data_IF_512584339104
#
_entry.id   IF_512584339104
#
_cell.length_a   1.000
_cell.length_b   1.000
_cell.length_c   1.000
_cell.angle_alpha   90.00
_cell.angle_beta   90.00
_cell.angle_gamma   90.00
#
_symmetry.space_group_name_H-M   'P 1'
#
loop_
_entity.id
_entity.type
_entity.pdbx_description
1 polymer ?
#
# COMPACT_ATOMS: atom_id res chain seq x y z
N UNK A 1 -30.23 -12.93 18.48
CA UNK A 1 -30.36 -14.40 19.15
C UNK A 1 -32.02 -14.87 18.96
N UNK A 2 -32.30 -15.65 17.96
CA UNK A 2 -33.67 -16.61 17.79
C UNK A 2 -33.47 -17.36 18.71
N UNK A 3 -34.51 -17.77 19.52
CA UNK A 3 -34.76 -18.33 20.31
C UNK A 3 -34.94 -19.48 20.09
N UNK A 4 -33.93 -21.17 19.54
CA UNK A 4 -34.01 -21.65 18.86
C UNK A 4 -33.89 -22.79 20.30
N UNK A 5 -35.71 -23.78 19.29
CA UNK A 5 -36.09 -25.13 20.24
C UNK A 5 -35.16 -26.31 20.06
N UNK A 6 -35.09 -27.25 20.86
CA UNK A 6 -34.03 -27.84 20.59
C UNK A 6 -34.84 -29.50 20.31
N UNK A 7 -35.36 -29.74 19.34
CA UNK A 7 -36.06 -30.77 18.73
C UNK A 7 -35.76 -32.29 19.33
N UNK A 8 -33.95 -32.03 18.88
CA UNK A 8 -33.42 -33.71 19.21
C UNK A 8 -33.87 -34.34 18.19
N UNK A 9 -32.51 -35.36 17.95
CA UNK A 9 -32.83 -36.49 16.84
C UNK A 9 -33.18 -37.98 17.85
N UNK A 10 -34.35 -38.81 17.07
CA UNK A 10 -34.47 -39.96 17.99
C UNK A 10 -33.67 -41.03 17.47
N UNK A 11 -33.03 -41.09 15.85
CA UNK A 11 -32.00 -42.09 15.49
C UNK A 11 -30.99 -41.23 14.85
N UNK A 12 -29.74 -41.31 15.75
CA UNK A 12 -28.48 -40.72 15.51
C UNK A 12 -27.68 -41.13 14.08
N UNK A 13 -27.42 -42.74 14.78
CA UNK A 13 -26.91 -43.03 13.21
C UNK A 13 -27.45 -43.08 11.91
N UNK A 14 -28.92 -42.81 11.85
CA UNK A 14 -29.52 -42.72 10.62
C UNK A 14 -29.48 -41.80 10.14
N UNK A 15 -29.99 -40.54 10.67
CA UNK A 15 -29.70 -39.53 10.77
C UNK A 15 -28.43 -38.99 9.98
N UNK A 16 -27.33 -38.81 10.77
CA UNK A 16 -25.78 -39.11 10.62
C UNK A 16 -25.81 -39.54 9.56
N UNK A 17 -25.60 -40.68 8.51
CA UNK A 17 -25.73 -41.44 7.67
C UNK A 17 -25.98 -40.67 6.30
N UNK A 18 -27.63 -40.21 6.45
CA UNK A 18 -28.51 -39.44 5.62
C UNK A 18 -27.74 -38.03 5.16
N UNK A 19 -27.49 -37.31 6.64
CA UNK A 19 -26.79 -36.03 6.29
C UNK A 19 -25.63 -35.79 5.41
N UNK A 20 -24.62 -36.72 5.90
CA UNK A 20 -23.32 -37.25 5.31
C UNK A 20 -23.97 -37.44 3.91
N UNK A 21 -24.60 -38.59 3.20
CA UNK A 21 -24.96 -39.01 1.83
C UNK A 21 -25.37 -37.60 1.47
N UNK A 22 -26.77 -36.88 1.64
CA UNK A 22 -26.84 -35.81 1.51
C UNK A 22 -25.92 -34.85 1.12
N UNK A 23 -25.30 -34.41 1.67
CA UNK A 23 -24.18 -33.91 1.71
C UNK A 23 -23.48 -33.42 0.12
N UNK A 24 -22.59 -35.15 0.75
CA UNK A 24 -21.42 -35.63 -0.31
C UNK A 24 -22.47 -36.04 -1.81
N UNK A 25 -23.85 -35.67 -1.80
CA UNK A 25 -24.22 -35.82 -3.19
C UNK A 25 -25.12 -34.58 -4.55
N UNK A 26 -25.18 -33.83 -2.72
CA UNK A 26 -25.32 -32.35 -3.14
C UNK A 26 -24.68 -31.60 -3.62
N UNK A 27 -23.18 -31.50 -3.08
CA UNK A 27 -22.41 -30.17 -3.23
C UNK A 27 -21.02 -30.65 -3.81
N UNK A 28 -20.55 -30.20 -4.82
CA UNK A 28 -19.03 -30.85 -5.74
C UNK A 28 -18.24 -29.12 -5.58
N UNK A 29 -16.92 -29.50 -5.41
CA UNK A 29 -16.07 -30.63 -5.52
C UNK A 29 -16.46 -31.40 -4.47
N UNK A 30 -15.85 -32.77 -3.78
CA UNK A 30 -16.37 -33.20 -2.71
C UNK A 30 -15.88 -33.04 -1.86
N UNK A 31 -16.60 -32.41 -0.37
CA UNK A 31 -16.46 -31.94 1.20
C UNK A 31 -15.80 -32.73 1.78
N UNK A 32 -15.67 -33.93 1.99
CA UNK A 32 -15.54 -35.24 2.61
C UNK A 32 -14.40 -34.86 4.20
N UNK A 33 -13.42 -34.37 3.45
CA UNK A 33 -12.36 -33.64 4.17
C UNK A 33 -12.88 -33.13 4.66
N UNK A 34 -13.74 -31.76 5.14
CA UNK A 34 -13.76 -30.66 5.51
C UNK A 34 -15.19 -30.63 6.07
N UNK A 35 -15.79 -31.92 6.43
CA UNK A 35 -16.94 -31.71 7.16
C UNK A 35 -16.39 -32.91 8.41
N UNK A 36 -16.83 -32.34 9.65
CA UNK A 36 -16.96 -33.27 10.74
C UNK A 36 -18.00 -33.14 11.54
N UNK A 37 -18.74 -34.53 12.11
CA UNK A 37 -19.72 -34.35 12.53
C UNK A 37 -19.39 -35.05 13.89
N UNK A 38 -20.46 -34.39 15.02
CA UNK A 38 -20.38 -34.68 16.59
C UNK A 38 -21.98 -35.18 16.70
N UNK A 39 -21.78 -35.23 18.12
CA UNK A 39 -23.29 -35.74 18.94
C UNK A 39 -22.99 -35.00 19.75
N UNK A 40 -23.30 -34.21 20.11
CA UNK A 40 -23.96 -33.57 21.74
C UNK A 40 -25.58 -33.47 22.33
N UNK A 41 -25.58 -33.82 23.72
CA UNK A 41 -26.37 -33.44 24.40
C UNK A 41 -26.69 -32.00 24.70
N UNK A 42 -27.83 -32.02 24.35
CA UNK A 42 -28.22 -30.53 24.55
C UNK A 42 -29.27 -30.75 25.54
N UNK A 43 -29.60 -30.04 26.78
CA UNK A 43 -31.22 -30.19 27.06
C UNK A 43 -31.68 -31.79 27.14
N UNK A 44 -30.74 -32.40 27.62
CA UNK A 44 -31.27 -33.98 27.75
C UNK A 44 -31.85 -35.02 26.18
N UNK A 45 -31.68 -33.63 24.95
CA UNK A 45 -32.03 -34.69 23.91
C UNK A 45 -30.86 -34.66 22.92
N UNK A 46 -29.91 -35.71 22.57
CA UNK A 46 -29.44 -35.80 20.95
C UNK A 46 -29.06 -35.14 20.12
N UNK A 47 -28.33 -34.10 19.98
CA UNK A 47 -27.85 -33.01 18.99
C UNK A 47 -27.00 -33.71 17.84
N UNK A 48 -27.08 -33.64 16.46
CA UNK A 48 -25.99 -33.30 15.71
C UNK A 48 -25.11 -32.16 15.27
N UNK A 49 -23.74 -32.07 15.70
CA UNK A 49 -23.10 -31.26 15.20
C UNK A 49 -22.29 -31.18 14.01
N UNK A 50 -22.68 -30.37 12.79
CA UNK A 50 -21.69 -30.41 12.28
C UNK A 50 -20.78 -29.11 11.60
N UNK A 51 -19.33 -29.47 11.77
CA UNK A 51 -18.90 -28.49 11.55
C UNK A 51 -18.30 -28.51 10.30
N UNK A 52 -17.95 -27.52 9.52
CA UNK A 52 -17.48 -27.30 8.29
C UNK A 52 -16.29 -26.59 7.81
N UNK A 53 -15.45 -26.77 7.51
CA UNK A 53 -13.85 -26.27 8.01
C UNK A 53 -14.00 -25.67 6.16
N UNK A 54 -12.87 -24.41 6.01
CA UNK A 54 -12.80 -24.11 4.41
C UNK A 54 -11.82 -25.08 4.14
N UNK A 55 -12.50 -25.25 2.63
CA UNK A 55 -12.21 -26.73 1.65
C UNK A 55 -11.18 -25.89 0.83
N UNK A 56 -10.59 -26.09 -0.34
CA UNK A 56 -9.51 -25.67 -1.18
C UNK A 56 -9.74 -25.54 -2.25
N UNK A 57 -10.35 -26.72 -3.24
CA UNK A 57 -11.17 -26.96 -4.04
C UNK A 57 -12.64 -26.37 -4.81
N UNK A 58 -12.45 -24.85 -4.37
CA UNK A 58 -12.99 -23.41 -5.13
C UNK A 58 -13.71 -23.20 -5.93
N UNK A 59 -14.83 -22.92 -6.42
CA UNK A 59 -15.83 -22.87 -5.73
C UNK A 59 -16.57 -24.03 -5.27
N UNK A 60 -16.90 -24.14 -4.29
CA UNK A 60 -18.18 -25.21 -3.83
C UNK A 60 -19.50 -24.82 -4.37
N UNK A 61 -20.36 -25.79 -5.18
CA UNK A 61 -21.55 -25.59 -5.73
C UNK A 61 -22.63 -26.59 -5.86
N UNK A 62 -23.92 -26.49 -5.50
CA UNK A 62 -24.75 -27.52 -5.92
C UNK A 62 -25.24 -28.09 -7.17
N UNK A 63 -24.65 -29.35 -6.96
CA UNK A 63 -24.82 -30.00 -8.59
C UNK A 63 -25.80 -29.91 -9.28
N UNK A 64 -26.64 -30.37 -8.85
CA UNK A 64 -28.17 -29.68 -10.19
C UNK A 64 -28.17 -27.78 -10.21
N UNK A 65 -27.31 -27.34 -10.22
CA UNK A 65 -27.34 -26.07 -10.22
C UNK A 65 -26.67 -25.79 -11.25
N UNK A 66 -24.82 -26.18 -11.07
CA UNK A 66 -23.44 -25.60 -11.41
C UNK A 66 -22.87 -24.82 -11.19
N UNK A 67 -21.55 -23.99 -11.66
CA UNK A 67 -21.02 -23.15 -11.42
C UNK A 67 -21.74 -22.08 -11.87
N UNK A 68 -22.47 -21.76 -11.05
CA UNK A 68 -23.21 -20.43 -11.82
C UNK A 68 -23.76 -19.44 -10.14
N UNK A 69 -23.74 -18.36 -10.28
CA UNK A 69 -24.76 -18.09 -9.34
C UNK A 69 -25.77 -18.43 -8.28
N UNK A 70 -26.74 -18.69 -8.99
CA UNK A 70 -27.67 -19.77 -8.21
C UNK A 70 -27.23 -21.13 -7.59
N UNK A 71 -25.49 -21.77 -8.16
CA UNK A 71 -25.19 -22.76 -7.27
C UNK A 71 -24.45 -22.54 -6.42
N UNK A 72 -23.76 -21.28 -6.69
CA UNK A 72 -22.69 -21.13 -5.88
C UNK A 72 -23.18 -20.02 -4.71
N UNK A 73 -22.58 -20.08 -3.44
CA UNK A 73 -23.14 -19.45 -2.16
C UNK A 73 -21.94 -18.91 -1.07
N UNK A 74 -21.84 -17.67 -0.81
CA UNK A 74 -20.80 -17.18 -0.08
C UNK A 74 -21.88 -16.66 1.11
N UNK A 75 -20.71 -16.67 2.40
CA UNK A 75 -21.29 -16.13 3.07
C UNK A 75 -21.37 -14.60 3.54
N UNK A 76 -22.25 -13.97 3.79
CA UNK A 76 -22.30 -12.25 3.78
C UNK A 76 -22.37 -12.30 5.16
N UNK A 77 -21.69 -12.03 6.69
CA UNK A 77 -22.29 -11.80 7.56
C UNK A 77 -23.34 -12.53 8.03
N UNK A 78 -24.36 -12.68 8.61
CA UNK A 78 -25.16 -13.65 8.97
C UNK A 78 -25.91 -14.06 7.81
N UNK A 79 -25.75 -14.23 6.78
CA UNK A 79 -26.49 -14.69 5.54
C UNK A 79 -25.57 -15.21 4.48
N UNK A 80 -25.73 -16.21 3.93
CA UNK A 80 -25.98 -16.88 2.66
C UNK A 80 -26.80 -16.26 1.25
N UNK A 81 -25.97 -15.93 0.47
CA UNK A 81 -25.92 -15.19 -0.44
C UNK A 81 -25.59 -15.69 -1.86
N UNK A 82 -26.29 -15.53 -2.92
CA UNK A 82 -25.32 -16.32 -4.63
C UNK A 82 -24.30 -15.84 -4.55
N UNK A 83 -23.41 -16.42 -4.98
CA UNK A 83 -21.93 -14.90 -5.59
C UNK A 83 -22.23 -14.77 -7.12
N UNK A 84 -21.54 -13.31 -7.06
CA UNK A 84 -21.59 -12.51 -8.48
C UNK A 84 -20.88 -13.78 -9.30
N UNK A 85 -20.84 -13.31 -10.84
CA UNK A 85 -20.05 -14.23 -11.71
C UNK A 85 -18.38 -13.97 -11.90
N UNK A 86 -18.05 -12.98 -11.13
CA UNK A 86 -16.90 -12.60 -10.91
C UNK A 86 -16.44 -12.92 -9.67
N UNK A 87 -17.21 -13.16 -8.74
CA UNK A 87 -16.59 -13.60 -7.95
C UNK A 87 -16.69 -15.48 -7.63
N UNK A 88 -16.99 -16.05 -8.41
CA UNK A 88 -17.28 -17.60 -9.20
C UNK A 88 -15.59 -17.63 -9.93
N UNK A 89 -15.52 -16.79 -10.83
CA UNK A 89 -14.60 -16.69 -11.54
C UNK A 89 -12.82 -16.34 -10.69
N UNK A 90 -13.27 -15.27 -10.23
CA UNK A 90 -12.08 -15.24 -9.02
C UNK A 90 -11.55 -16.69 -7.95
N UNK A 91 -13.09 -17.15 -7.52
CA UNK A 91 -12.16 -18.50 -6.55
C UNK A 91 -11.97 -19.34 -7.77
N UNK A 92 -12.57 -19.84 -9.10
CA UNK A 92 -11.61 -20.48 -10.19
C UNK A 92 -10.38 -20.49 -10.06
N UNK A 93 -10.04 -19.07 -10.72
CA UNK A 93 -8.71 -18.43 -10.84
C UNK A 93 -7.90 -18.89 -9.24
N UNK A 94 -8.12 -18.88 -8.35
CA UNK A 94 -7.56 -19.05 -7.03
C UNK A 94 -7.36 -19.97 -6.99
N UNK A 95 -8.24 -21.62 -7.64
CA UNK A 95 -8.17 -22.63 -6.61
C UNK A 95 -7.23 -23.44 -8.12
N UNK A 96 -6.99 -23.01 -8.87
CA UNK A 96 -6.69 -23.66 -10.36
C UNK A 96 -4.91 -23.13 -10.46
N UNK A 97 -5.10 -22.44 -10.07
CA UNK A 97 -3.58 -22.20 -9.88
C UNK A 97 -3.16 -21.12 -10.43
N UNK A 98 -3.93 -20.58 -11.66
CA UNK A 98 -3.94 -19.67 -12.90
C UNK A 98 -3.53 -18.42 -12.26
N UNK A 99 -2.14 -18.19 -12.39
CA UNK A 99 -1.79 -17.08 -12.21
C UNK A 99 -1.46 -16.14 -13.36
N UNK A 100 -2.14 -14.71 -13.55
CA UNK A 100 -2.36 -13.95 -14.38
C UNK A 100 -1.32 -14.01 -15.48
N UNK A 101 -0.37 -13.76 -14.93
CA UNK A 101 1.33 -13.90 -15.59
C UNK A 101 1.54 -15.40 -16.47
N UNK A 102 1.29 -16.32 -16.06
CA UNK A 102 1.58 -17.66 -16.61
C UNK A 102 0.22 -17.44 -17.92
N UNK A 103 -0.93 -16.96 -18.13
CA UNK A 103 -1.76 -17.22 -18.83
C UNK A 103 -1.19 -16.35 -20.10
N UNK A 104 -1.96 -17.33 -21.31
CA UNK A 104 -1.78 -16.61 -22.77
C UNK A 104 -1.81 -15.16 -23.03
N UNK A 105 -0.59 -14.56 -23.35
CA UNK A 105 -1.12 -13.23 -24.09
C UNK A 105 -2.00 -13.29 -25.52
N UNK A 106 -2.55 -12.20 -25.23
CA UNK A 106 -3.71 -12.19 -26.38
C UNK A 106 -3.21 -11.62 -27.28
N UNK A 107 -2.14 -10.51 -27.20
CA UNK A 107 -0.92 -9.82 -28.73
C UNK A 107 0.01 -11.18 -28.53
N UNK A 108 0.49 -11.43 -29.33
CA UNK A 108 1.55 -12.07 -29.78
C UNK A 108 2.59 -11.81 -30.59
N UNK A 109 2.25 -10.17 -30.61
CA UNK A 109 2.98 -9.10 -31.96
C UNK A 109 3.97 -8.47 -30.74
N UNK A 110 4.66 -9.32 -29.65
CA UNK A 110 5.70 -8.57 -28.95
C UNK A 110 6.96 -8.09 -29.14
N UNK A 111 7.35 -7.25 -29.04
CA UNK A 111 8.96 -6.71 -28.95
C UNK A 111 9.29 -6.54 -27.86
N UNK A 112 10.75 -6.38 -27.73
CA UNK A 112 11.34 -6.48 -26.32
C UNK A 112 12.78 -5.57 -25.89
N UNK A 113 12.62 -4.81 -26.66
CA UNK A 113 14.08 -3.93 -27.13
C UNK A 113 14.06 -3.17 -25.65
N UNK A 114 13.31 -2.53 -25.12
CA UNK A 114 13.23 -1.91 -23.79
C UNK A 114 14.05 -2.86 -22.55
N UNK A 115 13.11 -4.18 -22.27
CA UNK A 115 13.69 -5.40 -21.53
C UNK A 115 14.82 -5.55 -21.97
N UNK A 116 15.31 -6.02 -23.35
CA UNK A 116 16.68 -6.54 -23.94
C UNK A 116 17.83 -5.42 -23.23
N UNK A 117 17.57 -3.94 -23.45
CA UNK A 117 18.03 -2.67 -22.77
C UNK A 117 18.73 -3.10 -21.24
N UNK A 118 17.76 -3.60 -20.61
CA UNK A 118 17.77 -3.11 -19.21
C UNK A 118 18.33 -4.27 -18.62
N UNK A 119 18.35 -5.67 -19.32
CA UNK A 119 18.80 -6.78 -19.11
C UNK A 119 20.59 -6.51 -19.22
N UNK A 120 20.47 -5.91 -20.52
CA UNK A 120 21.77 -5.62 -20.66
C UNK A 120 22.91 -4.79 -19.67
N UNK A 121 22.05 -3.37 -19.46
CA UNK A 121 23.00 -3.04 -18.36
C UNK A 121 23.00 -3.76 -16.96
N UNK A 122 22.39 -4.97 -16.85
CA UNK A 122 22.57 -5.50 -15.69
C UNK A 122 23.25 -6.99 -16.03
N UNK A 123 24.04 -7.11 -16.71
CA UNK A 123 24.98 -8.22 -17.44
C UNK A 123 24.25 -9.06 -16.95
N UNK A 124 22.90 -9.49 -17.60
CA UNK A 124 22.20 -10.66 -17.87
C UNK A 124 22.00 -11.10 -19.56
N UNK A 125 21.40 -12.13 -19.85
CA UNK A 125 21.53 -12.50 -21.10
C UNK A 125 20.38 -12.39 -21.21
N UNK A 126 19.44 -12.12 -22.48
CA UNK A 126 17.86 -11.87 -22.78
C UNK A 126 17.63 -12.65 -24.03
N UNK A 127 18.23 -13.92 -24.36
CA UNK A 127 17.91 -14.64 -25.67
C UNK A 127 16.39 -15.26 -25.27
N UNK A 128 16.32 -15.80 -26.33
CA UNK A 128 14.96 -17.54 -26.40
C UNK A 128 14.79 -18.31 -25.37
N UNK A 129 16.22 -19.03 -25.06
CA UNK A 129 16.44 -19.60 -23.75
C UNK A 129 15.67 -18.93 -22.50
N UNK A 130 16.07 -18.05 -22.10
CA UNK A 130 16.18 -17.17 -20.97
C UNK A 130 14.73 -16.77 -21.04
N UNK A 131 14.22 -16.15 -22.20
CA UNK A 131 12.69 -15.62 -22.00
C UNK A 131 11.78 -17.24 -22.24
N UNK A 132 12.10 -18.46 -22.26
CA UNK A 132 11.31 -19.58 -21.97
C UNK A 132 12.04 -19.79 -20.41
N UNK A 133 13.19 -19.69 -20.21
CA UNK A 133 13.30 -20.07 -18.48
C UNK A 133 12.50 -18.92 -18.01
N UNK A 134 11.98 -17.99 -17.86
CA UNK A 134 11.39 -16.97 -17.50
C UNK A 134 10.01 -17.28 -17.43
N UNK A 135 9.64 -18.11 -18.49
CA UNK A 135 8.10 -18.19 -18.55
C UNK A 135 7.40 -16.53 -19.53
N UNK A 136 8.33 -15.78 -20.04
CA UNK A 136 7.92 -14.83 -20.81
C UNK A 136 7.06 -15.49 -22.45
N UNK A 137 7.80 -16.87 -22.99
CA UNK A 137 7.96 -17.76 -23.67
C UNK A 137 7.03 -18.86 -22.75
N UNK A 138 5.84 -19.44 -22.75
CA UNK A 138 5.33 -20.39 -22.16
C UNK A 138 6.10 -21.97 -23.15
N UNK A 139 5.32 -22.64 -22.68
CA UNK A 139 5.38 -24.24 -23.13
C UNK A 139 5.23 -24.77 -24.58
N UNK A 140 3.87 -23.99 -25.08
CA UNK A 140 3.64 -24.00 -26.41
C UNK A 140 4.14 -22.94 -27.34
N UNK A 141 5.09 -22.70 -26.95
CA UNK A 141 5.41 -21.13 -27.73
C UNK A 141 5.41 -20.09 -27.96
N UNK A 142 4.09 -20.13 -27.30
CA UNK A 142 3.34 -18.93 -27.53
C UNK A 142 3.71 -17.56 -26.52
N UNK A 143 3.74 -16.31 -26.11
CA UNK A 143 4.42 -15.07 -25.32
C UNK A 143 2.82 -15.50 -24.31
N UNK A 144 3.08 -15.54 -23.02
CA UNK A 144 2.33 -15.47 -21.99
C UNK A 144 2.13 -13.48 -21.23
N UNK A 145 1.32 -13.72 -20.44
CA UNK A 145 0.91 -12.20 -19.97
C UNK A 145 2.43 -11.84 -19.62
N UNK A 146 3.38 -12.55 -18.82
CA UNK A 146 4.47 -12.15 -18.05
C UNK A 146 5.15 -11.25 -19.32
N UNK A 147 5.19 -12.08 -20.66
CA UNK A 147 5.71 -11.54 -21.37
C UNK A 147 4.93 -9.73 -21.68
N UNK A 148 3.76 -9.86 -22.12
CA UNK A 148 2.95 -8.61 -22.09
C UNK A 148 3.72 -7.50 -21.22
N UNK A 149 3.66 -8.32 -20.46
CA UNK A 149 3.75 -7.07 -18.86
C UNK A 149 5.72 -6.71 -19.36
N UNK A 150 6.60 -7.31 -19.69
CA UNK A 150 7.69 -7.28 -20.21
C UNK A 150 8.37 -6.11 -21.50
N UNK A 151 7.06 -6.76 -22.30
CA UNK A 151 7.46 -5.71 -23.81
C UNK A 151 7.01 -4.34 -24.07
N UNK A 152 7.46 -3.90 -24.85
CA UNK A 152 7.27 -2.35 -25.46
C UNK A 152 5.45 -2.41 -25.85
N UNK A 153 5.08 -3.10 -26.03
CA UNK A 153 3.34 -2.88 -25.85
C UNK A 153 2.59 -3.51 -25.04
N UNK A 154 3.38 -3.41 -23.50
CA UNK A 154 2.77 -3.06 -22.30
C UNK A 154 1.52 -2.03 -22.16
N UNK A 155 0.26 -2.93 -21.75
CA UNK A 155 -0.84 -2.13 -21.35
C UNK A 155 -1.19 -1.42 -20.41
N UNK A 156 -0.33 -1.99 -19.69
CA UNK A 156 -0.42 -1.63 -17.79
C UNK A 156 0.16 -0.46 -17.99
N UNK A 157 -0.28 0.89 -17.05
CA UNK A 157 0.34 2.16 -16.77
C UNK A 157 1.35 2.39 -15.22
N UNK A 158 1.48 2.97 -15.50
CA UNK A 158 1.94 4.33 -14.01
C UNK A 158 1.81 5.47 -14.28
N UNK A 159 0.91 5.83 -13.65
CA UNK A 159 0.02 7.42 -13.84
C UNK A 159 0.94 8.29 -12.35
N UNK A 160 1.68 9.37 -12.48
CA UNK A 160 2.52 10.04 -11.57
C UNK A 160 1.87 11.47 -11.38
N UNK A 161 1.75 12.13 -10.34
CA UNK A 161 1.15 13.41 -10.26
C UNK A 161 2.06 14.18 -8.87
N UNK A 162 2.34 15.09 -8.99
CA UNK A 162 2.58 16.35 -7.99
C UNK A 162 1.58 17.50 -8.09
N UNK A 163 1.36 17.42 -6.75
CA UNK A 163 0.61 18.55 -5.70
C UNK A 163 0.79 19.52 -5.24
N UNK A 164 0.54 20.25 -5.33
CA UNK A 164 0.85 21.59 -4.45
C UNK A 164 -0.17 21.46 -3.16
N UNK A 165 0.50 21.50 -1.82
CA UNK A 165 0.27 21.32 -0.56
C UNK A 165 -0.17 20.15 -0.10
N UNK A 166 -1.24 19.52 0.21
CA UNK A 166 -1.28 18.30 1.30
C UNK A 166 -2.86 17.46 0.59
N UNK A 167 -3.74 18.18 -0.68
CA UNK A 167 -4.46 17.80 -1.12
C UNK A 167 -4.53 17.39 -2.85
N UNK A 168 -5.31 16.86 -3.12
CA UNK A 168 -5.57 16.57 -4.72
C UNK A 168 -6.01 17.34 -5.39
N UNK A 169 -6.13 18.96 -5.21
CA UNK A 169 -6.83 19.71 -6.17
C UNK A 169 -5.80 20.30 -6.82
N UNK A 170 -4.72 20.74 -7.07
CA UNK A 170 -4.25 21.70 -7.70
C UNK A 170 -2.86 20.47 -8.08
N UNK A 171 -3.10 19.88 -9.20
CA UNK A 171 -1.90 19.76 -10.18
C UNK A 171 -0.10 20.77 -10.59
N UNK A 172 1.00 20.28 -9.60
CA UNK A 172 2.18 20.63 -10.19
C UNK A 172 2.49 20.21 -11.39
N UNK A 173 2.65 18.75 -11.71
CA UNK A 173 2.82 17.96 -12.67
C UNK A 173 2.52 16.97 -12.74
N UNK A 174 2.35 16.34 -14.06
CA UNK A 174 1.93 15.08 -14.45
C UNK A 174 2.61 14.04 -15.08
N UNK A 175 2.64 13.07 -14.99
CA UNK A 175 3.46 12.01 -15.86
C UNK A 175 2.64 10.83 -16.46
N UNK A 176 2.26 10.25 -17.56
CA UNK A 176 2.16 8.31 -17.65
C UNK A 176 3.43 7.83 -17.99
N UNK A 177 3.31 6.75 -16.98
CA UNK A 177 4.33 5.56 -18.30
C UNK A 177 3.64 4.93 -18.65
N UNK A 178 4.50 4.36 -19.89
CA UNK A 178 4.13 3.13 -20.72
C UNK A 178 5.08 2.36 -20.90
N UNK A 179 4.49 1.77 -22.10
CA UNK A 179 5.47 0.50 -22.55
C UNK A 179 6.49 -0.35 -21.35
N UNK A 180 7.53 -1.08 -21.59
CA UNK A 180 7.85 -2.13 -20.74
C UNK A 180 7.71 -1.76 -18.92
N UNK A 181 7.75 -2.63 -18.00
CA UNK A 181 7.54 -2.56 -17.07
C UNK A 181 9.01 -1.96 -16.12
N UNK A 182 9.58 -2.86 -16.94
CA UNK A 182 11.29 -2.22 -16.83
C UNK A 182 11.55 -0.98 -16.89
N UNK A 183 11.26 -0.14 -18.40
CA UNK A 183 11.44 0.89 -18.49
C UNK A 183 10.79 1.79 -17.15
N UNK A 184 9.26 1.64 -17.24
CA UNK A 184 8.68 2.33 -16.32
C UNK A 184 8.87 2.45 -14.89
N UNK A 185 9.82 1.05 -14.35
CA UNK A 185 10.55 1.27 -13.46
C UNK A 185 11.51 2.34 -13.16
N UNK A 186 12.17 2.30 -14.11
CA UNK A 186 13.32 2.87 -13.91
C UNK A 186 13.30 4.40 -14.16
N UNK A 187 11.79 4.79 -15.02
CA UNK A 187 11.53 6.23 -15.08
C UNK A 187 10.61 7.02 -13.75
N UNK A 188 9.87 5.85 -13.48
CA UNK A 188 9.56 6.33 -12.33
C UNK A 188 10.25 6.68 -11.03
N UNK A 189 11.10 5.55 -10.56
CA UNK A 189 12.21 6.03 -9.94
C UNK A 189 13.23 7.20 -10.19
N UNK A 190 13.56 7.45 -11.61
CA UNK A 190 14.04 8.72 -11.95
C UNK A 190 12.90 10.09 -11.96
N UNK A 191 12.07 9.95 -11.80
CA UNK A 191 10.99 10.95 -11.35
C UNK A 191 10.58 11.10 -10.17
N UNK A 192 10.61 10.35 -9.25
CA UNK A 192 10.50 10.37 -7.92
C UNK A 192 11.52 11.46 -7.44
N UNK A 193 12.87 10.57 -7.70
CA UNK A 193 14.19 11.21 -7.38
C UNK A 193 14.60 12.64 -7.68
N UNK A 194 13.85 13.03 -8.55
CA UNK A 194 13.66 14.96 -8.50
C UNK A 194 13.13 15.58 -7.95
N UNK A 195 11.87 14.87 -7.23
CA UNK A 195 11.39 15.92 -6.10
C UNK A 195 11.68 14.89 -4.21
N UNK A 196 13.06 14.42 -4.26
CA UNK A 196 13.38 13.69 -3.33
C UNK A 196 14.59 15.16 -3.40
N UNK A 197 14.34 16.17 -2.36
CA UNK A 197 15.44 16.84 -2.28
C UNK A 197 16.41 16.71 -1.25
N UNK A 198 17.48 17.26 -1.06
CA UNK A 198 18.30 17.18 -0.20
C UNK A 198 18.62 18.81 1.18
N UNK A 199 18.51 18.42 1.90
CA UNK A 199 18.66 19.64 3.07
C UNK A 199 20.41 19.13 3.73
N UNK A 200 20.74 20.43 3.50
CA UNK A 200 22.59 20.46 3.90
C UNK A 200 21.39 20.90 5.70
N UNK A 201 22.02 20.32 6.43
CA UNK A 201 22.32 21.22 7.97
C UNK A 201 23.69 20.98 8.40
N UNK A 202 23.98 21.85 9.29
CA UNK A 202 25.07 22.45 9.48
C UNK A 202 25.57 21.74 11.28
N UNK A 203 26.40 20.76 12.13
CA UNK A 203 26.33 20.46 13.17
C UNK A 203 27.44 20.45 13.88
N UNK A 204 28.00 21.87 14.20
CA UNK A 204 29.63 22.21 14.40
C UNK A 204 29.48 22.97 12.44
N UNK A 205 31.40 22.18 12.74
CA UNK A 205 31.55 22.35 11.06
C UNK A 205 30.85 21.01 10.33
N UNK A 206 30.46 20.13 10.62
CA UNK A 206 30.28 19.17 10.04
C UNK A 206 29.13 19.03 9.27
N UNK A 207 28.94 19.10 7.31
CA UNK A 207 27.91 19.24 6.70
C UNK A 207 27.33 17.93 7.04
N UNK A 208 25.58 17.87 7.63
CA UNK A 208 24.49 16.47 7.27
C UNK A 208 24.28 17.08 6.26
N UNK A 209 24.04 16.00 4.92
CA UNK A 209 22.90 15.86 4.07
C UNK A 209 21.68 15.01 4.51
N UNK A 210 20.76 15.59 4.59
CA UNK A 210 19.67 14.81 4.54
C UNK A 210 18.33 15.16 3.66
N UNK A 211 17.94 13.84 2.73
CA UNK A 211 17.47 13.62 1.85
C UNK A 211 15.14 13.71 2.41
N UNK A 212 14.38 14.42 1.63
CA UNK A 212 13.21 13.77 2.03
C UNK A 212 12.53 12.68 2.08
N UNK A 213 13.17 12.05 1.80
CA UNK A 213 12.64 10.81 1.70
C UNK A 213 14.28 9.83 1.53
N UNK A 214 14.30 8.48 2.30
CA UNK A 214 14.74 7.34 2.21
C UNK A 214 15.22 6.73 0.86
N UNK A 215 16.13 6.93 0.34
CA UNK A 215 16.60 6.37 -0.99
C UNK A 215 15.67 5.01 -0.97
N UNK A 216 15.82 3.64 -0.12
CA UNK A 216 16.02 2.68 0.07
C UNK A 216 14.22 2.32 0.06
N UNK A 217 13.81 3.31 1.22
CA UNK A 217 12.46 3.43 0.81
C UNK A 217 11.33 3.71 0.39
N UNK A 218 11.89 4.39 -0.73
CA UNK A 218 11.35 4.82 -1.79
C UNK A 218 11.14 3.69 -3.56
N UNK A 219 12.38 2.99 -2.96
CA UNK A 219 12.88 1.70 -3.99
C UNK A 219 11.84 0.49 -3.75
N UNK A 220 12.06 0.34 -2.17
CA UNK A 220 11.15 -0.48 -1.76
C UNK A 220 9.45 -0.64 -2.14
N UNK A 221 9.07 0.79 -1.72
CA UNK A 221 7.73 0.90 -2.35
C UNK A 221 7.27 0.63 -3.44
N UNK A 222 7.90 1.16 -4.51
CA UNK A 222 7.66 1.40 -5.89
C UNK A 222 7.70 -0.19 -6.12
N UNK A 223 8.73 -1.14 -5.98
CA UNK A 223 9.04 -2.62 -6.29
C UNK A 223 7.69 -3.30 -5.96
N UNK A 224 7.45 -2.82 -4.90
CA UNK A 224 5.82 -3.43 -3.87
C UNK A 224 4.71 -3.23 -4.76
N UNK A 225 4.58 -1.97 -5.50
CA UNK A 225 3.51 -1.50 -6.08
C UNK A 225 3.34 -2.35 -7.07
N UNK A 226 4.31 -2.98 -8.06
CA UNK A 226 4.71 -3.33 -9.36
C UNK A 226 4.48 -4.92 -8.46
N UNK A 227 5.44 -5.37 -7.87
CA UNK A 227 5.18 -6.74 -8.16
C UNK A 227 3.87 -7.65 -7.15
N UNK A 228 3.09 -6.72 -6.08
CA UNK A 228 2.43 -7.12 -5.50
C UNK A 228 0.74 -7.06 -6.84
N UNK A 229 0.73 -6.23 -7.65
CA UNK A 229 0.27 -5.42 -7.94
C UNK A 229 -1.20 -6.93 -8.66
N UNK A 230 -2.39 -6.71 -8.87
CA UNK A 230 -3.17 -7.41 -9.68
C UNK A 230 -3.36 -6.53 -10.62
N UNK A 231 -2.44 -7.66 -12.06
CA UNK A 231 -2.41 -7.60 -13.16
C UNK A 231 -3.65 -7.54 -13.88
N UNK A 232 -4.51 -8.72 -13.30
CA UNK A 232 -6.02 -8.91 -14.30
C UNK A 232 -6.61 -7.85 -14.19
N UNK A 233 -6.70 -6.45 -13.31
CA UNK A 233 -7.63 -5.67 -13.22
C UNK A 233 -7.25 -4.27 -14.32
N UNK A 234 -7.80 -4.03 -14.88
CA UNK A 234 -7.53 -2.73 -15.76
C UNK A 234 -7.34 -1.59 -14.84
N UNK A 235 -6.65 -0.72 -15.00
CA UNK A 235 -6.37 0.54 -13.97
C UNK A 235 -4.89 0.87 -14.02
N UNK A 236 -4.02 1.85 -13.46
CA UNK A 236 -2.73 2.40 -13.36
C UNK A 236 -2.41 2.24 -11.84
N UNK A 237 -1.08 1.76 -11.94
CA UNK A 237 -0.79 1.97 -10.54
C UNK A 237 -0.36 3.68 -10.44
N UNK A 238 -1.08 4.06 -8.84
CA UNK A 238 -0.57 5.57 -8.78
C UNK A 238 0.19 6.07 -7.65
N UNK A 239 0.99 6.97 -8.38
CA UNK A 239 2.52 7.36 -7.49
C UNK A 239 1.94 9.06 -7.04
N UNK A 240 1.49 9.46 -5.94
CA UNK A 240 1.05 11.30 -5.80
C UNK A 240 2.11 11.46 -4.90
N UNK A 241 2.69 12.95 -5.21
CA UNK A 241 3.87 13.71 -4.84
C UNK A 241 3.33 14.74 -4.06
N UNK A 242 3.38 14.89 -2.86
CA UNK A 242 3.11 16.38 -1.90
C UNK A 242 4.16 16.73 -1.34
N UNK A 243 3.29 18.01 -0.99
CA UNK A 243 4.97 19.12 -0.30
C UNK A 243 5.55 18.01 0.92
N UNK A 244 4.43 17.45 1.77
CA UNK A 244 4.65 16.18 3.19
C UNK A 244 4.70 15.28 3.22
N UNK A 245 4.66 14.22 1.77
CA UNK A 245 4.44 12.81 1.77
C UNK A 245 4.81 12.17 0.08
N UNK A 246 4.95 11.03 0.00
CA UNK A 246 4.40 10.28 -1.30
C UNK A 246 3.84 9.02 -1.24
N UNK A 247 2.57 9.25 -2.17
CA UNK A 247 1.27 7.80 -1.81
C UNK A 247 1.62 7.03 -2.59
N UNK A 248 1.77 6.03 -2.69
CA UNK A 248 2.22 4.76 -3.60
C UNK A 248 0.86 3.85 -3.58
N UNK A 249 -0.18 3.72 -4.16
CA UNK A 249 -1.46 3.10 -4.53
C UNK A 249 -1.55 2.46 -6.04
N UNK A 250 -1.17 0.74 -5.57
CA UNK A 250 -1.55 -0.25 -6.58
C UNK A 250 -3.38 -0.95 -6.53
N UNK A 251 -3.48 -1.45 -7.78
CA UNK A 251 -5.07 -2.45 -7.43
C UNK A 251 -4.46 -3.75 -6.79
N UNK A 252 -5.44 -4.20 -6.17
CA UNK A 252 -5.04 -5.19 -5.50
C UNK A 252 -4.79 -5.63 -3.58
N UNK A 253 -5.83 -6.19 -3.62
CA UNK A 253 -5.44 -6.33 -1.93
C UNK A 253 -4.17 -7.17 -1.18
N UNK A 254 -4.69 -7.30 -0.01
CA UNK A 254 -3.22 -8.80 0.03
C UNK A 254 -3.75 -10.19 -0.45
N UNK A 255 -2.71 -10.98 -0.70
CA UNK A 255 -2.99 -12.21 -1.30
C UNK A 255 -4.07 -12.98 -0.27
N UNK A 256 -4.72 -14.13 -0.96
CA UNK A 256 -5.50 -14.70 0.76
C UNK A 256 -4.85 -15.64 1.46
N UNK A 257 -5.46 -15.29 2.51
CA UNK A 257 -4.48 -16.32 3.99
C UNK A 257 -3.46 -14.85 4.58
N UNK A 258 -2.94 -14.47 3.80
CA UNK A 258 -2.17 -13.02 4.20
C UNK A 258 -2.89 -12.52 5.20
N UNK A 259 -2.70 -11.67 6.42
CA UNK A 259 -3.60 -10.76 6.91
C UNK A 259 -2.82 -9.15 7.04
N UNK A 260 -2.90 -8.54 7.59
CA UNK A 260 -2.70 -7.06 7.96
C UNK A 260 -0.87 -7.54 8.83
N UNK A 261 -1.22 -8.22 10.05
CA UNK A 261 -0.78 -8.50 10.93
C UNK A 261 0.81 -9.50 10.34
N UNK A 262 0.08 -10.31 9.48
CA UNK A 262 1.27 -11.33 9.25
C UNK A 262 2.31 -10.87 8.23
N UNK A 263 1.94 -9.76 7.57
CA UNK A 263 2.82 -8.43 6.87
C UNK A 263 4.11 -8.09 7.51
N UNK A 264 3.49 -7.62 8.80
CA UNK A 264 3.81 -6.83 9.91
C UNK A 264 5.22 -7.29 10.30
N UNK A 265 4.55 -9.06 10.72
CA UNK A 265 5.69 -9.74 11.36
C UNK A 265 6.77 -10.06 9.62
N UNK A 266 6.98 -10.28 8.58
CA UNK A 266 7.50 -10.28 7.89
C UNK A 266 7.15 -11.63 7.06
N UNK A 267 6.14 -11.92 6.78
CA UNK A 267 5.61 -12.89 6.16
C UNK A 267 4.99 -12.44 4.54
N UNK A 268 5.81 -12.88 3.78
CA UNK A 268 5.61 -12.62 2.16
C UNK A 268 4.94 -13.09 1.36
N UNK A 269 3.63 -13.20 0.59
CA UNK A 269 3.09 -13.95 -0.16
C UNK A 269 2.85 -12.69 -1.41
N UNK A 270 4.11 -13.69 -2.49
CA UNK A 270 4.03 -13.03 -3.72
C UNK A 270 2.85 -13.41 -4.71
N UNK A 271 2.06 -12.28 -5.09
CA UNK A 271 1.06 -12.12 -5.99
C UNK A 271 1.83 -12.52 -7.65
N UNK A 272 2.68 -12.19 -8.39
CA UNK A 272 3.27 -12.03 -9.29
C UNK A 272 4.12 -13.10 -8.89
N UNK A 273 4.74 -14.16 -9.07
CA UNK A 273 5.97 -15.11 -8.18
C UNK A 273 7.04 -14.53 -9.78
N UNK A 274 6.53 -14.94 -10.59
CA UNK A 274 6.94 -14.97 -12.14
C UNK A 274 7.69 -13.40 -12.39
N UNK A 275 7.37 -12.52 -12.27
CA UNK A 275 7.46 -11.20 -12.10
C UNK A 275 8.52 -10.86 -11.01
N UNK A 276 8.53 -11.53 -9.84
CA UNK A 276 9.08 -11.31 -9.12
C UNK A 276 10.41 -11.93 -9.47
N UNK A 277 10.30 -13.37 -10.07
CA UNK A 277 11.58 -14.00 -10.01
C UNK A 277 12.11 -13.27 -11.27
N UNK A 278 11.91 -12.44 -12.10
CA UNK A 278 13.01 -11.78 -13.18
C UNK A 278 13.22 -10.33 -12.37
N UNK A 279 12.42 -9.88 -11.49
CA UNK A 279 13.13 -8.62 -10.74
C UNK A 279 14.53 -9.01 -9.94
N UNK A 280 14.45 -10.29 -9.12
CA UNK A 280 15.22 -11.18 -8.28
C UNK A 280 16.94 -11.41 -9.05
N UNK A 281 16.29 -11.75 -10.23
CA UNK A 281 17.64 -12.00 -11.95
C UNK A 281 18.09 -10.87 -11.98
N UNK A 282 17.44 -9.54 -11.75
CA UNK A 282 17.93 -8.41 -12.51
C UNK A 282 18.26 -7.98 -11.22
N UNK A 283 18.89 -8.33 -10.20
CA UNK A 283 18.95 -8.07 -8.28
C UNK A 283 18.36 -6.84 -8.14
N UNK A 284 16.58 -6.51 -8.65
CA UNK A 284 15.79 -5.91 -8.06
C UNK A 284 15.21 -5.64 -6.67
N UNK A 285 15.11 -7.15 -6.00
CA UNK A 285 14.35 -7.52 -5.06
C UNK A 285 15.48 -8.70 -4.39
N UNK A 286 15.11 -8.72 -3.24
CA UNK A 286 15.37 -9.91 -2.52
C UNK A 286 14.27 -11.26 -2.00
N UNK A 287 14.55 -11.96 -2.18
CA UNK A 287 13.56 -13.15 -1.66
C UNK A 287 13.41 -13.65 -0.61
N UNK A 288 13.59 -12.69 0.45
CA UNK A 288 13.14 -12.75 1.72
C UNK A 288 12.10 -12.33 2.19
N UNK A 289 11.20 -10.98 1.64
CA UNK A 289 9.97 -10.95 2.27
C UNK A 289 10.00 -9.45 3.21
N UNK A 290 11.40 -8.98 3.12
CA UNK A 290 12.16 -8.14 3.86
C UNK A 290 11.47 -6.41 3.81
N UNK A 291 10.71 -6.21 2.80
CA UNK A 291 10.35 -5.20 1.92
C UNK A 291 9.74 -4.12 2.89
N UNK A 292 8.88 -4.59 3.32
CA UNK A 292 7.66 -3.42 4.16
C UNK A 292 8.62 -3.39 5.69
N UNK A 293 9.59 -4.33 6.39
CA UNK A 293 10.97 -4.10 7.40
C UNK A 293 11.64 -2.81 6.82
N UNK A 294 11.90 -3.26 5.87
CA UNK A 294 13.06 -1.93 5.59
C UNK A 294 12.62 -0.78 5.71
N UNK A 295 11.43 -0.33 4.70
CA UNK A 295 10.56 0.64 4.90
C UNK A 295 10.27 1.08 6.70
N UNK A 296 10.29 0.26 7.23
CA UNK A 296 9.73 0.74 8.83
C UNK A 296 11.10 1.12 9.48
N UNK A 297 12.61 0.02 8.93
CA UNK A 297 13.76 0.62 9.41
C UNK A 297 14.47 1.91 9.08
N UNK A 298 13.76 2.19 7.89
CA UNK A 298 14.45 3.21 6.79
C UNK A 298 13.77 4.90 7.66
N UNK A 299 12.73 4.38 8.39
CA UNK A 299 12.05 5.38 9.13
C UNK A 299 11.92 4.95 10.75
N UNK A 300 12.81 4.11 11.33
CA UNK A 300 12.88 3.97 12.82
C UNK A 300 13.06 4.75 13.84
N UNK A 301 13.85 5.69 13.22
CA UNK A 301 14.86 6.82 14.69
C UNK A 301 13.99 8.40 14.10
N UNK A 302 13.14 8.46 13.08
CA UNK A 302 12.13 9.49 13.13
C UNK A 302 11.23 9.62 13.47
N UNK A 303 11.09 10.74 14.08
CA UNK A 303 9.59 11.39 14.83
C UNK A 303 8.18 10.80 13.56
N UNK A 304 8.09 10.85 12.16
CA UNK A 304 6.88 10.22 11.41
C UNK A 304 7.68 8.92 11.15
N UNK A 305 6.36 8.65 10.49
CA UNK A 305 6.64 6.81 10.30
C UNK A 305 5.31 6.51 8.83
N UNK A 306 6.30 5.90 7.97
CA UNK A 306 5.49 4.93 6.86
C UNK A 306 3.70 4.40 7.40
N UNK A 307 2.86 4.82 6.52
CA UNK A 307 1.58 4.37 6.60
C UNK A 307 1.35 3.33 5.88
N UNK A 308 0.84 2.46 5.98
CA UNK A 308 0.55 0.99 5.19
C UNK A 308 -1.31 1.09 5.24
N UNK A 309 -1.63 1.32 4.12
CA UNK A 309 -3.57 1.17 4.01
C UNK A 309 -3.26 -0.07 3.02
N UNK A 310 -4.44 -0.68 3.61
CA UNK A 310 -4.69 -2.35 3.05
C UNK A 310 -6.53 -2.45 3.12
N UNK A 311 -6.98 -2.13 1.85
CA UNK A 311 -8.25 -2.91 1.30
C UNK A 311 -8.69 -3.69 0.64
N UNK A 312 -9.73 -4.21 0.80
CA UNK A 312 -9.69 -5.56 -0.48
C UNK A 312 -9.35 -5.60 -1.80
N UNK A 313 -9.28 -4.37 -2.21
CA UNK A 313 -8.81 -4.22 -3.30
C UNK A 313 -7.77 -3.10 -4.31
N UNK A 314 -7.10 -2.66 -3.19
CA UNK A 314 -6.22 -1.89 -2.88
C UNK A 314 -5.38 -2.07 -1.72
N UNK A 315 -4.10 -1.82 -2.33
CA UNK A 315 -2.63 -1.67 -1.16
C UNK A 315 -2.12 -0.45 -1.19
N UNK A 316 -2.10 0.48 -0.61
CA UNK A 316 -1.32 1.87 -0.70
C UNK A 316 -0.26 1.92 0.63
N UNK A 317 1.15 2.50 0.34
CA UNK A 317 1.74 2.58 1.42
C UNK A 317 2.07 4.29 0.83
N UNK A 318 2.05 5.01 2.33
CA UNK A 318 2.74 6.47 2.32
C UNK A 318 3.67 6.53 2.88
N UNK A 319 4.79 7.48 2.40
CA UNK A 319 5.97 7.61 2.62
C UNK A 319 6.15 9.23 3.64
N UNK A 320 6.21 9.32 4.54
CA UNK A 320 6.47 10.73 5.13
C UNK A 320 7.43 11.42 4.44
N UNK A 321 7.50 12.88 4.27
CA UNK A 321 8.86 13.40 3.94
C UNK A 321 9.57 14.13 5.43
N UNK A 322 10.66 13.86 5.00
CA UNK A 322 11.52 13.62 6.55
C UNK A 322 12.16 15.09 6.93
N UNK A 323 11.76 16.04 6.09
CA UNK A 323 11.79 17.38 6.06
C UNK A 323 10.73 18.45 6.31
N UNK A 324 9.83 17.71 6.38
CA UNK A 324 8.10 18.43 5.82
C UNK A 324 7.77 18.91 7.42
N UNK A 325 7.73 20.01 7.79
CA UNK A 325 7.22 20.66 8.80
C UNK A 325 5.75 21.44 8.79
N UNK A 326 5.23 20.59 8.81
CA UNK A 326 3.86 20.70 8.93
C UNK A 326 3.06 21.92 9.20
N UNK A 327 3.40 22.45 10.51
CA UNK A 327 2.64 23.60 11.46
C UNK A 327 3.53 24.34 10.40
N UNK A 328 4.19 24.89 9.77
CA UNK A 328 4.69 25.80 9.26
C UNK A 328 4.05 26.24 7.86
N UNK A 329 3.83 24.54 7.13
CA UNK A 329 2.78 24.50 5.77
C UNK A 329 1.70 24.82 5.47
N UNK A 330 1.00 24.70 7.05
CA UNK A 330 -0.57 25.21 6.92
C UNK A 330 -0.61 26.48 7.49
N UNK A 331 0.52 27.43 7.84
CA UNK A 331 0.12 28.66 8.11
C UNK A 331 0.74 29.74 6.77
N UNK A 332 0.75 28.88 5.75
CA UNK A 332 0.98 29.66 4.83
C UNK A 332 2.61 30.54 4.04
N UNK A 333 3.46 29.82 5.11
CA UNK A 333 4.75 30.31 5.15
C UNK A 333 5.71 30.08 3.65
N UNK A 334 5.39 31.27 2.96
CA UNK A 334 6.13 30.97 1.68
C UNK A 334 7.79 31.68 1.53
N UNK A 335 7.68 32.46 2.68
CA UNK A 335 8.93 33.11 3.09
C UNK A 335 10.42 32.45 3.67
N UNK A 336 11.09 32.01 3.37
CA UNK A 336 12.12 31.31 3.80
C UNK A 336 12.65 32.56 5.34
N UNK A 337 12.80 33.86 5.34
CA UNK A 337 13.45 34.22 6.37
C UNK A 337 11.97 34.04 7.44
N UNK A 338 10.88 33.92 6.80
CA UNK A 338 9.76 33.82 8.27
C UNK A 338 10.21 32.43 8.71
N UNK A 339 11.17 31.34 8.29
CA UNK A 339 11.39 29.95 8.44
C UNK A 339 12.61 30.06 9.70
N UNK A 340 13.56 30.22 9.17
CA UNK A 340 14.34 31.12 9.89
C UNK A 340 14.30 31.66 11.28
N UNK A 341 13.10 32.83 11.33
CA UNK A 341 12.94 33.05 12.63
C UNK A 341 12.29 32.40 13.48
N UNK A 342 11.39 31.58 12.82
CA UNK A 342 10.31 30.40 13.84
C UNK A 342 11.60 29.41 14.02
N UNK A 343 12.68 28.99 13.63
CA UNK A 343 13.54 28.46 14.07
C UNK A 343 14.41 29.10 15.27
N UNK A 344 14.16 30.15 16.11
CA UNK A 344 14.70 30.69 17.38
C UNK A 344 13.77 30.51 18.04
N UNK A 345 12.53 29.95 18.08
CA UNK A 345 11.60 29.47 19.15
C UNK A 345 11.71 28.07 19.32
N UNK A 346 12.71 27.47 18.74
CA UNK A 346 13.26 26.18 19.40
C UNK A 346 14.05 26.34 20.30
N UNK A 347 14.82 27.37 20.28
CA UNK A 347 16.12 27.68 20.96
C UNK A 347 15.26 28.94 22.35
N UNK A 348 14.54 29.76 22.09
CA UNK A 348 14.26 30.45 23.29
C UNK A 348 12.57 30.76 23.38
N UNK A 349 12.05 30.50 24.52
CA UNK A 349 10.46 31.17 24.82
C UNK A 349 10.21 32.45 24.28
N UNK A 350 10.79 33.23 24.08
CA UNK A 350 10.51 34.54 23.22
C UNK A 350 11.79 35.21 22.54
N UNK A 351 11.68 35.96 21.15
CA UNK A 351 12.75 36.26 21.00
C UNK A 351 12.29 37.91 20.81
N UNK A 352 13.31 38.80 20.63
CA UNK A 352 12.89 40.39 20.23
C UNK A 352 13.63 40.70 18.92
N UNK A 353 13.23 41.45 18.77
CA UNK A 353 13.74 42.44 16.95
C UNK A 353 15.13 41.82 16.73
N UNK A 354 16.17 42.47 17.69
CA UNK A 354 17.40 42.31 17.39
C UNK A 354 17.92 40.96 17.34
N UNK A 355 17.18 39.70 17.65
CA UNK A 355 17.39 38.45 17.77
C UNK A 355 17.53 38.23 15.74
N UNK A 356 16.43 38.62 15.43
CA UNK A 356 16.06 38.65 14.55
C UNK A 356 17.29 39.68 13.08
N UNK A 357 17.00 40.35 13.46
CA UNK A 357 18.14 41.54 12.92
C UNK A 357 19.82 40.61 13.00
N UNK A 358 20.11 40.23 13.91
CA UNK A 358 21.59 39.01 14.29
C UNK A 358 21.11 37.87 13.38
N UNK A 359 20.05 37.31 13.20
CA UNK A 359 19.70 35.81 12.94
C UNK A 359 19.77 36.15 10.82
N UNK A 360 19.22 37.39 10.62
CA UNK A 360 19.30 37.24 8.67
C UNK A 360 20.40 38.08 8.92
N UNK A 361 21.03 39.22 8.98
CA UNK A 361 21.47 39.98 8.62
C UNK A 361 21.05 41.14 8.07
N UNK A 362 20.20 41.87 8.47
CA UNK A 362 19.29 42.83 8.08
C UNK A 362 19.21 44.03 9.15
N UNK A 363 18.73 44.66 7.82
CA UNK A 363 18.31 46.23 8.91
C UNK A 363 16.93 46.20 9.70
N UNK A 364 17.16 47.01 10.51
CA UNK A 364 15.57 46.80 11.96
C UNK A 364 15.07 47.07 11.27
N UNK A 365 14.86 48.13 9.62
CA UNK A 365 13.15 48.33 9.37
C UNK A 365 13.08 46.98 8.71
N UNK A 366 13.75 45.80 7.66
CA UNK A 366 13.18 44.70 7.02
C UNK A 366 13.07 43.67 8.29
N UNK A 367 13.61 43.68 9.29
CA UNK A 367 13.08 43.00 10.36
C UNK A 367 11.60 43.14 11.16
N UNK A 368 11.51 44.84 11.11
CA UNK A 368 10.39 45.12 11.43
C UNK A 368 9.13 44.97 10.75
N UNK A 369 9.33 44.69 9.44
CA UNK A 369 8.30 44.52 8.04
C UNK A 369 7.87 42.98 8.62
N UNK A 370 9.37 42.33 8.34
CA UNK A 370 8.77 40.44 8.61
C UNK A 370 8.33 40.24 9.87
N UNK A 371 8.68 40.17 11.02
CA UNK A 371 7.88 40.51 12.70
C UNK A 371 6.21 40.58 12.05
N UNK A 372 5.73 41.85 11.72
CA UNK A 372 4.56 42.39 11.66
C UNK A 372 4.04 41.31 10.39
N UNK A 373 4.05 41.19 9.50
CA UNK A 373 4.13 40.09 8.45
C UNK A 373 3.56 39.04 9.08
N UNK A 374 4.91 38.69 9.99
CA UNK A 374 4.12 37.40 10.84
C UNK A 374 3.55 37.78 11.95
N UNK A 375 3.27 38.54 11.77
CA UNK A 375 1.90 38.86 13.62
C UNK A 375 0.78 38.84 12.76
N UNK A 376 0.35 39.49 11.47
CA UNK A 376 -0.75 39.46 10.52
C UNK A 376 -1.09 38.23 10.11
N UNK A 377 0.35 37.46 10.05
CA UNK A 377 0.03 35.89 9.61
C UNK A 377 -0.58 35.06 10.84
N UNK A 378 -0.56 36.30 12.16
CA UNK A 378 -1.26 34.83 13.05
C UNK A 378 0.22 33.90 13.66
N UNK A 379 1.63 34.09 13.47
CA UNK A 379 2.39 33.42 13.74
C UNK A 379 3.22 33.23 15.11
N UNK A 380 2.98 34.59 15.45
CA UNK A 380 3.48 34.93 16.46
C UNK A 380 2.47 36.02 17.47
N UNK A 381 2.72 36.72 18.54
CA UNK A 381 1.84 36.87 19.22
C UNK A 381 3.19 38.30 20.03
N UNK A 382 2.72 39.87 20.22
CA UNK A 382 3.42 40.86 21.12
C UNK A 382 3.40 40.27 22.51
N UNK A 383 4.21 40.34 23.09
CA UNK A 383 4.33 40.48 24.70
C UNK A 383 5.03 41.38 25.10
N UNK A 384 4.24 42.50 25.93
CA UNK A 384 4.90 43.86 26.26
C UNK A 384 4.72 44.10 25.88
N UNK A 385 5.39 46.03 25.97
CA UNK A 385 5.10 47.17 25.21
C UNK A 385 6.73 47.73 25.00
N UNK A 386 6.90 48.68 24.74
CA UNK A 386 8.11 50.13 24.79
C UNK A 386 9.53 48.93 24.78
N UNK A 387 10.08 49.21 25.64
CA UNK A 387 11.77 48.67 25.46
C UNK A 387 11.69 47.28 26.18
N UNK A 388 10.67 46.84 26.63
CA UNK A 388 10.31 45.07 27.08
C UNK A 388 9.41 44.34 25.62
N UNK A 389 9.05 44.85 25.16
CA UNK A 389 8.66 44.08 23.48
C UNK A 389 9.13 43.12 23.33
N UNK A 390 8.54 41.68 23.41
CA UNK A 390 9.06 40.69 22.62
C UNK A 390 7.86 40.14 21.93
N UNK A 391 8.28 38.73 21.70
CA UNK A 391 7.26 37.91 20.58
C UNK A 391 7.50 36.57 20.92
N UNK A 392 6.20 35.70 20.70
CA UNK A 392 5.79 34.51 21.54
C UNK A 392 5.44 33.79 20.44
N UNK A 393 5.65 32.59 19.84
CA UNK A 393 4.77 31.71 18.95
C UNK A 393 3.41 31.36 19.64
N UNK A 394 2.70 31.91 18.85
CA UNK A 394 1.02 31.92 19.04
C UNK A 394 0.66 30.11 18.55
N UNK A 395 1.03 29.82 19.77
CA UNK A 395 0.54 28.47 20.47
C UNK A 395 -0.90 28.09 19.57
N UNK A 396 -1.39 27.47 18.65
CA UNK A 396 -3.06 27.68 18.85
C UNK A 396 -2.94 25.98 19.79
N UNK A 397 -3.63 26.48 21.05
CA UNK A 397 -4.40 25.27 21.82
C UNK A 397 -5.45 24.42 20.32
N UNK A 398 -4.86 23.46 19.90
CA UNK A 398 -5.93 22.40 19.29
C UNK A 398 -5.20 21.14 19.48
N UNK A 399 -5.53 20.54 20.77
CA UNK A 399 -5.37 19.45 21.28
C UNK A 399 -4.81 19.00 22.85
N UNK A 400 -6.07 19.49 23.40
CA UNK A 400 -5.84 18.87 24.67
C UNK A 400 -6.90 17.77 24.45
N UNK A 401 -6.37 16.81 24.63
CA UNK A 401 -7.41 15.65 24.93
C UNK A 401 -7.61 15.83 26.48
N UNK A 402 -9.17 15.63 26.79
CA UNK A 402 -9.89 15.65 28.16
C UNK A 402 -8.89 14.48 28.86
N UNK A 403 -8.17 14.81 30.10
CA UNK A 403 -7.90 13.80 30.81
C UNK A 403 -9.43 13.07 31.07
N UNK A 404 -8.74 11.57 31.47
CA UNK A 404 -9.75 10.60 32.51
C UNK A 404 -10.12 10.93 33.72
N UNK A 405 -10.17 12.41 34.12
CA UNK A 405 -10.50 12.48 35.64
C UNK A 405 -11.88 13.16 35.44
N UNK A 406 -12.52 13.87 34.41
CA UNK A 406 -13.43 15.04 34.77
C UNK A 406 -14.92 14.14 34.23
N UNK A 407 -14.92 12.77 35.00
CA UNK A 407 -16.42 12.31 34.47
C UNK A 407 -16.58 11.85 36.25
N UNK A 408 -17.04 12.82 36.57
CA UNK A 408 -17.67 12.49 37.90
C UNK A 408 -20.05 12.51 37.43
#
# INVERSE_FOLDING_TARGET
YKRQTIYGVDNVDDTMLRLTNMIRDIVRPDVTMFTDYSVEKMEHKDVIVLTVQRGTARPYYLYSKGIRPEGVYVRQGASSVPASKTAILNMIRETSGDCYEDARSINQQLTFEKAKEYFAKKKVEFGDAQKRTLNIIGEDGTYTNLGMLLSDQCTHTIKMAVFEGSKKSVFKDRKELTGSLLEQLEEAYTYIDQFNHTRAEFKGLDRIDKRDYPAEALREALLNALVHRDYSVSGSTLISIFDGRIEFVTIGGLVRGISYDDIMLGVSALRNKKLANVFYRLKLIEAYGTGIMKINECYADQAVKPIIEVSNNAFKITLPNLNYNQEMHEVGIKNERMKMVLSLFGKKDSIVRKDVDDLLGVSQSTSSILLREMLDNGLIVKVGSGRNLKYRLKICLLYTSPSPRDVE
#
